data_IF_796396378947
#
_entry.id   IF_796396378947
#
_cell.length_a   1.000
_cell.length_b   1.000
_cell.length_c   1.000
_cell.angle_alpha   90.00
_cell.angle_beta   90.00
_cell.angle_gamma   90.00
#
_symmetry.space_group_name_H-M   'P 1'
#
loop_
_entity.id
_entity.type
_entity.pdbx_description
1 polymer ?
#
# COMPACT_ATOMS: atom_id res chain seq x y z
N UNK A 1 24.86 -0.26 -14.63
CA UNK A 1 23.59 0.10 -13.86
C UNK A 1 22.69 -1.22 -14.58
N UNK A 2 22.69 -1.76 -15.94
CA UNK A 2 21.88 -2.63 -16.64
C UNK A 2 22.57 -3.99 -15.63
N UNK A 3 23.34 -4.38 -15.25
CA UNK A 3 23.93 -5.52 -14.93
C UNK A 3 22.60 -5.82 -13.47
N UNK A 4 22.95 -4.65 -12.76
CA UNK A 4 21.79 -4.99 -11.52
C UNK A 4 20.20 -5.25 -11.79
N UNK A 5 20.28 -4.62 -13.01
CA UNK A 5 18.55 -4.72 -13.34
C UNK A 5 18.36 -5.61 -13.61
N UNK A 6 18.81 -6.49 -14.60
CA UNK A 6 19.00 -7.72 -14.89
C UNK A 6 19.17 -8.62 -14.24
N UNK A 7 19.93 -8.76 -13.03
CA UNK A 7 20.21 -9.64 -11.86
C UNK A 7 18.65 -9.84 -11.22
N UNK A 8 18.15 -8.44 -10.75
CA UNK A 8 16.87 -8.55 -10.04
C UNK A 8 15.61 -8.99 -10.69
N UNK A 9 15.71 -9.01 -11.93
CA UNK A 9 14.97 -9.13 -13.08
C UNK A 9 15.14 -10.74 -13.68
N UNK A 10 16.05 -11.21 -13.14
CA UNK A 10 16.42 -12.36 -13.16
C UNK A 10 15.78 -13.66 -11.71
N UNK A 11 15.81 -12.91 -10.86
CA UNK A 11 16.00 -13.23 -9.78
C UNK A 11 14.05 -12.93 -9.15
N UNK A 12 13.45 -11.97 -9.79
CA UNK A 12 12.08 -11.76 -9.90
C UNK A 12 10.90 -12.66 -10.64
N UNK A 13 11.83 -13.30 -11.56
CA UNK A 13 11.18 -14.39 -12.78
C UNK A 13 11.53 -15.89 -12.41
N UNK A 14 12.07 -16.12 -10.93
CA UNK A 14 12.52 -17.36 -10.60
C UNK A 14 11.71 -17.84 -9.56
N UNK A 15 10.83 -18.57 -9.89
CA UNK A 15 9.85 -19.47 -9.37
C UNK A 15 10.41 -20.05 -7.98
N UNK A 16 11.26 -20.70 -8.28
CA UNK A 16 11.47 -21.31 -6.94
C UNK A 16 11.77 -20.49 -5.70
N UNK A 17 12.84 -19.38 -6.23
CA UNK A 17 12.80 -18.19 -5.02
C UNK A 17 12.05 -17.25 -4.68
N UNK A 18 10.94 -16.95 -5.73
CA UNK A 18 9.82 -16.42 -5.24
C UNK A 18 9.13 -17.11 -4.26
N UNK A 19 8.47 -18.26 -4.37
CA UNK A 19 8.05 -19.06 -3.50
C UNK A 19 8.62 -19.37 -1.89
N UNK A 20 9.96 -19.31 -2.00
CA UNK A 20 11.07 -19.56 -0.86
C UNK A 20 10.56 -18.36 -0.41
N UNK A 21 11.05 -16.72 -1.02
CA UNK A 21 10.23 -15.54 -0.99
C UNK A 21 8.71 -15.44 0.44
N UNK A 22 8.24 -15.89 -0.02
CA UNK A 22 6.67 -16.02 0.45
C UNK A 22 6.59 -16.52 1.92
N UNK A 23 7.36 -17.79 1.80
CA UNK A 23 7.51 -18.65 2.64
C UNK A 23 8.25 -18.29 4.20
N UNK A 24 9.46 -17.47 3.46
CA UNK A 24 10.44 -17.18 4.47
C UNK A 24 10.71 -15.17 4.89
N UNK A 25 10.38 -15.04 3.80
CA UNK A 25 10.37 -13.05 3.97
C UNK A 25 9.73 -12.62 5.27
N UNK A 26 8.54 -13.23 5.52
CA UNK A 26 7.74 -11.97 7.06
C UNK A 26 9.52 -12.71 8.16
N UNK A 27 10.04 -14.28 8.11
CA UNK A 27 10.50 -14.56 9.30
C UNK A 27 12.16 -13.42 9.06
N UNK A 28 12.44 -13.51 7.84
CA UNK A 28 13.75 -12.94 7.73
C UNK A 28 14.04 -11.21 7.30
N UNK A 29 12.99 -10.63 8.14
CA UNK A 29 12.31 -9.07 8.19
C UNK A 29 11.29 -8.69 7.65
N UNK A 30 10.93 -8.91 6.23
CA UNK A 30 9.92 -8.38 5.55
C UNK A 30 8.72 -8.09 6.37
N UNK A 31 8.05 -8.78 7.28
CA UNK A 31 7.48 -7.96 8.12
C UNK A 31 7.76 -6.90 9.18
N UNK A 32 8.69 -6.46 8.79
CA UNK A 32 9.61 -4.66 9.42
C UNK A 32 8.93 -4.04 7.89
N UNK A 33 9.36 -4.51 7.29
CA UNK A 33 9.10 -3.63 5.83
C UNK A 33 7.67 -3.16 5.80
N UNK A 34 6.42 -4.22 6.02
CA UNK A 34 5.14 -4.32 6.02
C UNK A 34 4.59 -3.67 7.27
N UNK A 35 3.74 -2.93 6.78
CA UNK A 35 3.56 -1.97 8.07
C UNK A 35 1.84 -2.20 8.86
N UNK A 36 1.75 -3.63 8.05
CA UNK A 36 0.69 -4.51 9.14
C UNK A 36 -0.94 -4.59 8.43
N UNK A 37 -1.49 -5.51 8.54
CA UNK A 37 -2.90 -5.97 7.93
C UNK A 37 -3.88 -5.09 8.88
N UNK A 38 -3.72 -4.12 10.06
CA UNK A 38 -5.10 -3.80 10.11
C UNK A 38 -4.33 -2.24 10.34
N UNK A 39 -5.63 -1.20 11.00
CA UNK A 39 -5.17 0.12 10.89
C UNK A 39 -4.38 0.35 12.31
N UNK A 40 -4.86 -0.66 13.34
CA UNK A 40 -3.97 -0.43 14.54
C UNK A 40 -2.63 -0.66 14.69
N UNK A 41 -2.04 -1.34 14.02
CA UNK A 41 -0.45 -2.46 13.76
C UNK A 41 0.15 -1.01 12.62
N UNK A 42 -0.76 -0.31 11.75
CA UNK A 42 -0.25 0.96 10.96
C UNK A 42 0.16 1.66 11.77
N UNK A 43 -0.84 2.42 12.39
CA UNK A 43 -0.70 3.52 13.31
C UNK A 43 -0.05 3.40 14.27
N UNK A 44 0.84 2.22 14.83
CA UNK A 44 2.01 1.65 15.59
C UNK A 44 3.17 1.57 14.82
N UNK A 45 2.99 1.38 14.02
CA UNK A 45 4.29 1.61 12.85
C UNK A 45 5.07 3.09 12.45
N UNK A 46 3.81 3.60 12.28
CA UNK A 46 4.28 5.23 11.99
C UNK A 46 4.81 5.77 13.05
N UNK A 47 3.77 5.83 14.26
CA UNK A 47 4.65 6.31 15.73
C UNK A 47 5.79 5.78 15.64
N UNK A 48 6.42 4.29 15.43
CA UNK A 48 7.54 4.18 15.79
C UNK A 48 8.49 4.83 14.80
N UNK A 49 8.40 5.18 13.47
CA UNK A 49 9.04 5.61 12.93
C UNK A 49 8.87 6.97 13.06
N UNK A 50 8.26 7.47 13.39
CA UNK A 50 8.21 9.22 13.91
C UNK A 50 8.65 9.54 14.52
N UNK A 51 9.14 8.21 15.41
CA UNK A 51 10.07 8.71 16.92
C UNK A 51 11.44 9.28 16.20
N UNK A 52 11.96 8.35 15.36
CA UNK A 52 12.83 8.73 14.86
C UNK A 52 13.21 9.61 13.70
N UNK A 53 11.97 10.53 13.66
CA UNK A 53 12.18 11.64 12.54
C UNK A 53 11.97 11.22 11.12
N UNK A 54 11.06 10.00 11.14
CA UNK A 54 10.61 9.23 9.52
C UNK A 54 9.67 9.82 9.31
N UNK A 55 8.99 11.02 8.17
CA UNK A 55 7.75 10.86 7.76
C UNK A 55 7.39 9.83 7.03
N UNK A 56 6.32 9.05 6.87
CA UNK A 56 6.00 7.94 6.36
C UNK A 56 4.90 8.33 4.99
N UNK A 57 5.09 7.55 3.83
CA UNK A 57 4.42 7.42 2.89
C UNK A 57 3.07 5.38 2.50
N UNK A 58 1.54 6.14 2.93
CA UNK A 58 1.33 4.72 3.16
C UNK A 58 0.71 4.42 2.27
N UNK A 59 0.92 3.51 1.44
CA UNK A 59 0.34 2.61 0.08
C UNK A 59 -0.57 1.45 0.72
N UNK A 60 -1.91 1.35 0.08
CA UNK A 60 -2.44 0.21 0.10
C UNK A 60 -2.01 -0.65 -1.23
N UNK A 61 -2.49 -2.33 -0.29
CA UNK A 61 -1.87 -3.04 -1.83
C UNK A 61 -3.20 -3.65 -2.70
N UNK A 62 -3.30 -3.49 -3.44
CA UNK A 62 -4.56 -3.86 -4.38
C UNK A 62 -4.93 -2.68 -5.50
N UNK A 63 -4.33 -3.27 -6.59
CA UNK A 63 -4.34 -1.79 -7.69
C UNK A 63 -5.14 -2.98 -9.18
N UNK A 64 -5.75 -3.66 -8.07
CA UNK A 64 -6.42 -4.66 -9.41
C UNK A 64 -7.90 -5.09 -9.03
N UNK A 65 -8.39 -3.98 -9.38
CA UNK A 65 -9.80 -3.00 -9.19
C UNK A 65 -10.87 -3.49 -10.91
N UNK A 66 -11.39 -4.46 -10.69
CA UNK A 66 -12.61 -5.12 -11.80
C UNK A 66 -14.08 -4.27 -11.81
N UNK A 67 -14.38 -3.96 -10.89
CA UNK A 67 -15.70 -4.06 -10.30
C UNK A 67 -15.79 -2.23 -9.69
N UNK A 68 -16.82 -1.88 -9.72
CA UNK A 68 -17.44 -0.83 -9.32
C UNK A 68 -17.27 -1.17 -7.28
N UNK A 69 -17.50 -2.61 -6.79
CA UNK A 69 -17.62 -3.26 -5.69
C UNK A 69 -16.13 -3.00 -4.63
N UNK A 70 -15.77 -3.69 -5.71
CA UNK A 70 -14.01 -3.25 -5.25
C UNK A 70 -13.60 -1.92 -5.06
N UNK A 71 -13.89 -0.98 -5.96
CA UNK A 71 -13.24 0.18 -6.22
C UNK A 71 -13.82 0.94 -4.73
N UNK A 72 -15.55 0.69 -4.61
CA UNK A 72 -16.18 1.34 -3.36
C UNK A 72 -15.14 0.70 -2.05
N UNK A 73 -15.06 -0.64 -2.12
CA UNK A 73 -14.30 -1.09 -1.25
C UNK A 73 -13.18 -0.87 -0.85
N UNK A 74 -12.18 -0.39 -2.15
CA UNK A 74 -10.77 0.23 -1.62
C UNK A 74 -10.81 1.70 -0.97
N UNK A 75 -11.50 2.39 -1.89
CA UNK A 75 -11.83 3.99 -1.42
C UNK A 75 -12.13 3.76 0.16
N UNK A 76 -13.07 2.77 0.84
CA UNK A 76 -13.54 2.79 2.05
C UNK A 76 -12.33 2.56 3.29
N UNK A 77 -10.95 1.96 2.46
CA UNK A 77 -10.24 1.46 3.12
C UNK A 77 -9.11 2.44 3.09
N UNK A 78 -8.94 3.74 2.38
CA UNK A 78 -8.11 4.40 1.97
C UNK A 78 -9.05 5.54 3.18
N UNK A 79 -9.80 5.91 2.77
CA UNK A 79 -10.55 6.79 3.75
C UNK A 79 -10.71 6.71 5.47
N UNK A 80 -10.85 5.36 5.40
CA UNK A 80 -10.43 4.69 6.99
C UNK A 80 -9.12 4.94 7.24
N UNK A 81 -7.90 5.00 6.44
CA UNK A 81 -6.82 4.62 6.99
C UNK A 81 -6.16 6.66 7.17
N UNK A 82 -7.10 7.31 5.96
CA UNK A 82 -6.75 9.33 6.10
C UNK A 82 -7.41 9.45 7.19
N UNK A 83 -8.24 9.16 7.69
CA UNK A 83 -9.26 9.22 9.27
C UNK A 83 -7.99 9.23 10.44
N UNK A 84 -7.65 7.89 10.32
CA UNK A 84 -6.78 7.37 11.61
C UNK A 84 -5.40 7.77 11.62
N UNK A 85 -4.82 8.84 10.31
CA UNK A 85 -3.63 9.47 10.09
C UNK A 85 -4.07 11.13 11.36
N UNK A 86 -5.19 11.53 10.89
CA UNK A 86 -5.60 12.68 11.21
C UNK A 86 -5.99 12.59 12.97
N UNK A 87 -6.91 11.59 13.30
CA UNK A 87 -7.10 10.91 14.80
C UNK A 87 -5.96 11.00 15.65
N UNK A 88 -5.10 10.28 14.78
CA UNK A 88 -3.66 10.11 16.09
C UNK A 88 -2.48 10.94 15.79
N UNK A 89 -2.90 11.76 14.90
CA UNK A 89 -1.92 13.27 14.43
C UNK A 89 -0.34 12.91 14.02
N UNK A 90 -0.20 11.90 13.55
CA UNK A 90 1.09 11.17 12.86
C UNK A 90 1.34 11.75 11.26
N UNK A 91 2.78 11.62 11.07
CA UNK A 91 3.57 12.55 9.87
C UNK A 91 3.49 11.08 8.83
N UNK A 92 2.19 11.20 8.18
CA UNK A 92 2.18 10.42 7.27
C UNK A 92 1.45 11.19 5.99
N UNK A 93 1.73 10.71 4.78
CA UNK A 93 0.73 10.54 3.21
C UNK A 93 0.26 9.67 3.35
N UNK A 94 -1.31 9.48 2.53
CA UNK A 94 -1.41 8.07 1.89
C UNK A 94 -1.58 8.33 0.19
N UNK A 95 -0.98 7.82 -0.13
CA UNK A 95 -0.74 7.12 -1.77
C UNK A 95 -1.82 6.67 -2.45
N UNK A 96 -2.30 7.23 -3.20
CA UNK A 96 -3.56 6.55 -4.13
C UNK A 96 -3.26 6.23 -5.36
N UNK A 97 -3.89 5.28 -6.01
CA UNK A 97 -4.30 5.15 -7.08
C UNK A 97 -5.29 5.44 -8.17
N UNK A 98 -4.84 6.06 -9.31
CA UNK A 98 -6.20 6.17 -9.53
C UNK A 98 -7.29 4.80 -10.38
N UNK A 99 -5.84 4.14 -10.35
CA UNK A 99 -6.53 2.31 -10.71
C UNK A 99 -7.23 2.30 -9.64
N UNK A 100 -6.75 2.01 -8.43
CA UNK A 100 -8.23 1.63 -7.14
C UNK A 100 -9.12 2.17 -7.30
N UNK A 101 -9.35 3.68 -7.84
CA UNK A 101 -10.87 4.13 -7.86
C UNK A 101 -11.51 3.84 -8.84
N UNK A 102 -11.26 2.87 -9.68
CA UNK A 102 -11.78 2.41 -11.13
C UNK A 102 -11.65 3.10 -12.08
N UNK A 103 -10.89 3.83 -12.42
CA UNK A 103 -10.21 4.45 -14.05
C UNK A 103 -9.96 3.25 -14.84
N UNK A 104 -9.66 2.39 -14.58
CA UNK A 104 -9.30 1.17 -16.15
C UNK A 104 -11.20 1.32 -16.79
N UNK A 105 -12.14 1.18 -15.83
CA UNK A 105 -13.60 0.56 -16.18
C UNK A 105 -14.34 2.21 -16.14
N UNK A 106 -14.37 3.00 -15.79
CA UNK A 106 -15.20 3.82 -15.37
C UNK A 106 -14.58 5.13 -14.94
N UNK A 107 -13.97 6.37 -15.86
CA UNK A 107 -12.76 7.39 -15.44
C UNK A 107 -14.31 7.98 -14.47
N UNK A 108 -15.30 8.42 -14.36
CA UNK A 108 -16.83 9.34 -14.07
C UNK A 108 -16.47 8.98 -12.29
N UNK A 109 -16.51 7.44 -12.08
CA UNK A 109 -16.39 6.82 -10.70
C UNK A 109 -15.35 6.86 -10.47
N UNK A 110 -14.21 7.18 -11.17
CA UNK A 110 -12.67 7.16 -10.30
C UNK A 110 -12.45 8.79 -9.85
N UNK A 111 -13.28 9.93 -10.81
CA UNK A 111 -13.24 10.88 -10.31
C UNK A 111 -13.84 11.12 -9.24
N UNK A 112 -15.09 10.57 -9.21
CA UNK A 112 -15.92 10.82 -7.67
C UNK A 112 -15.36 10.78 -6.55
N UNK A 113 -14.75 9.13 -6.80
CA UNK A 113 -14.14 8.43 -5.52
C UNK A 113 -13.01 9.74 -5.22
N UNK A 114 -11.82 9.91 -6.35
CA UNK A 114 -10.86 10.72 -5.45
C UNK A 114 -11.06 11.82 -4.82
N UNK A 115 -12.57 12.60 -5.67
CA UNK A 115 -13.20 13.94 -4.79
C UNK A 115 -13.85 13.73 -3.11
N UNK A 116 -14.49 12.87 -3.18
CA UNK A 116 -14.83 12.15 -2.02
C UNK A 116 -13.26 11.45 -0.87
N UNK A 117 -12.46 11.66 -1.22
CA UNK A 117 -11.11 11.20 -0.74
C UNK A 117 -10.81 13.11 -0.13
N UNK A 118 -10.74 14.16 -0.80
CA UNK A 118 -9.58 15.05 -0.79
C UNK A 118 -11.07 16.22 0.41
#
# INVERSE_FOLDING_TARGET
MSLFRDFFIALSNNTYLNETAKKVGPRMGANKVVAGNTIPQLIETIQYLNEYRIAVTVDCLGEFVETKEESLHAKQQILEIIEAIQYFNVEAHMSVKISQLGSKFDLHLAFENMRDLL
#
